data_IF_236072932806
#
_entry.id   IF_236072932806
#
_cell.length_a   1.000
_cell.length_b   1.000
_cell.length_c   1.000
_cell.angle_alpha   90.00
_cell.angle_beta   90.00
_cell.angle_gamma   90.00
#
_symmetry.space_group_name_H-M   'P 1'
#
loop_
_entity.id
_entity.type
_entity.pdbx_description
1 polymer ?
#
# COMPACT_ATOMS: atom_id res chain seq x y z
N UNK A 1 12.29 5.99 -8.28
CA UNK A 1 11.09 5.96 -8.46
C UNK A 1 10.10 5.11 -7.99
N UNK A 2 10.43 4.01 -7.04
CA UNK A 2 9.86 3.32 -6.14
C UNK A 2 8.60 4.17 -5.29
N UNK A 3 8.36 5.23 -4.89
CA UNK A 3 7.67 6.05 -4.27
C UNK A 3 6.32 5.66 -5.13
N UNK A 4 6.77 6.17 -6.13
CA UNK A 4 5.08 6.08 -7.14
C UNK A 4 4.10 4.73 -7.62
N UNK A 5 5.44 4.10 -7.40
CA UNK A 5 5.05 2.29 -7.92
C UNK A 5 4.32 1.74 -6.46
N UNK A 6 5.01 2.39 -5.13
CA UNK A 6 4.37 2.16 -3.81
C UNK A 6 2.77 2.62 -3.85
N UNK A 7 2.95 3.54 -4.28
CA UNK A 7 1.31 4.77 -4.08
C UNK A 7 0.52 4.01 -4.65
N UNK A 8 0.41 3.54 -6.22
CA UNK A 8 -0.34 2.64 -7.01
C UNK A 8 0.13 1.09 -6.21
N UNK A 9 0.33 0.90 -5.53
CA UNK A 9 0.38 -0.51 -5.44
C UNK A 9 -0.77 -0.78 -4.51
N UNK A 10 -0.48 0.22 -3.23
CA UNK A 10 -1.85 0.69 -2.02
C UNK A 10 -3.11 0.78 -2.83
N UNK A 11 -3.34 1.64 -3.85
CA UNK A 11 -4.16 1.89 -4.30
C UNK A 11 -5.10 0.63 -4.85
N UNK A 12 -4.17 -0.12 -5.88
CA UNK A 12 -4.70 -1.41 -6.36
C UNK A 12 -4.89 -2.43 -5.25
N UNK A 13 -4.10 -2.30 -4.24
CA UNK A 13 -4.80 -3.33 -3.13
C UNK A 13 -6.10 -2.89 -2.36
N UNK A 14 -5.82 -1.11 -2.23
CA UNK A 14 -7.38 -0.99 -1.78
C UNK A 14 -8.62 -1.41 -2.76
N UNK A 15 -8.48 -1.21 -4.18
CA UNK A 15 -9.20 -1.68 -4.92
C UNK A 15 -9.55 -3.26 -5.14
N UNK A 16 -8.99 -4.28 -5.08
CA UNK A 16 -8.93 -5.89 -5.09
C UNK A 16 -9.50 -5.90 -3.53
N UNK A 17 -8.99 -5.53 -2.31
CA UNK A 17 -9.59 -6.38 -0.99
C UNK A 17 -10.60 -5.66 -0.68
N UNK A 18 -10.69 -3.64 -1.30
CA UNK A 18 -12.03 -3.70 -0.99
C UNK A 18 -12.76 -3.28 0.52
N UNK A 19 -14.02 -3.90 0.64
CA UNK A 19 -13.93 -3.62 2.32
C UNK A 19 -13.53 -4.23 3.31
N UNK A 20 -12.32 -5.27 3.06
CA UNK A 20 -11.42 -5.88 3.38
C UNK A 20 -10.02 -5.78 3.51
N UNK A 21 -9.74 -4.19 2.86
CA UNK A 21 -8.90 -3.70 3.27
C UNK A 21 -9.23 -2.67 4.33
N UNK A 22 -8.61 -3.30 5.51
CA UNK A 22 -8.49 -2.47 6.83
C UNK A 22 -7.78 -1.09 7.05
N UNK A 23 -8.04 -0.71 7.98
CA UNK A 23 -7.03 0.11 8.58
C UNK A 23 -5.76 -0.34 8.83
N UNK A 24 -5.63 -1.33 9.42
CA UNK A 24 -4.49 -2.26 9.99
C UNK A 24 -3.73 -2.61 8.87
N UNK A 25 -4.40 -3.29 7.77
CA UNK A 25 -3.62 -3.71 6.53
C UNK A 25 -3.00 -2.14 5.85
N UNK A 26 -4.05 -1.11 5.48
CA UNK A 26 -3.06 0.15 4.85
C UNK A 26 -1.94 0.67 5.92
N UNK A 27 -2.08 0.20 6.92
CA UNK A 27 -0.70 0.75 7.95
C UNK A 27 0.57 -0.24 7.65
N UNK A 28 0.01 -1.24 7.77
CA UNK A 28 1.13 -2.69 7.48
C UNK A 28 1.68 -2.12 6.10
N UNK A 29 1.05 -2.16 4.76
CA UNK A 29 1.31 -1.68 3.36
C UNK A 29 2.18 -0.50 3.57
N UNK A 30 1.81 0.36 3.69
CA UNK A 30 2.06 1.86 4.37
C UNK A 30 4.04 1.90 4.72
N UNK A 31 4.12 0.83 5.99
CA UNK A 31 5.12 0.60 6.34
C UNK A 31 6.52 -0.18 5.67
N UNK A 32 5.83 -0.88 5.03
CA UNK A 32 6.53 -1.84 3.46
C UNK A 32 7.09 -1.13 2.21
N UNK A 33 6.06 -0.33 1.64
CA UNK A 33 6.31 0.85 0.95
C UNK A 33 7.85 1.77 1.21
N UNK A 34 7.52 2.34 2.57
CA UNK A 34 8.20 3.36 2.81
C UNK A 34 9.63 2.85 3.17
N UNK A 35 9.70 1.15 3.51
CA UNK A 35 11.74 0.35 3.55
C UNK A 35 11.65 0.29 1.98
N UNK A 36 10.79 -0.04 1.21
CA UNK A 36 11.18 -0.49 -0.47
C UNK A 36 11.58 0.85 -1.09
N UNK A 37 10.75 1.99 -0.87
CA UNK A 37 11.35 2.96 -1.53
C UNK A 37 12.28 3.95 -1.04
N UNK A 38 13.00 3.62 0.06
CA UNK A 38 13.74 4.16 0.95
C UNK A 38 15.24 3.90 -0.31
#
# INVERSE_FOLDING_TARGET
NFRLLGDILIIVLAATLGKDFTLEAQAAWQKLVGVVAA
#
